data_IF_911252508619
#
_entry.id   IF_911252508619
#
_cell.length_a   1.000
_cell.length_b   1.000
_cell.length_c   1.000
_cell.angle_alpha   90.00
_cell.angle_beta   90.00
_cell.angle_gamma   90.00
#
_symmetry.space_group_name_H-M   'P 1'
#
loop_
_entity.id
_entity.type
_entity.pdbx_description
1 polymer ?
#
# COMPACT_ATOMS: atom_id res chain seq x y z
N UNK A 1 -10.57 6.15 -9.10
CA UNK A 1 -10.39 5.08 -9.18
C UNK A 1 -11.38 4.11 -8.69
N UNK A 2 -12.12 4.19 -7.43
CA UNK A 2 -12.80 3.29 -6.36
C UNK A 2 -14.32 3.86 -7.11
N UNK A 3 -14.89 4.62 -7.63
CA UNK A 3 -16.30 5.14 -7.68
C UNK A 3 -16.81 4.45 -8.80
N UNK A 4 -16.18 3.89 -9.44
CA UNK A 4 -16.71 2.85 -10.80
C UNK A 4 -15.70 1.86 -11.27
N UNK A 5 -16.39 0.58 -10.19
CA UNK A 5 -15.10 -0.97 -10.03
C UNK A 5 -14.91 -1.44 -11.09
N UNK A 6 -16.14 -1.58 -11.96
CA UNK A 6 -16.61 -2.44 -12.69
C UNK A 6 -16.01 -2.26 -14.23
N UNK A 7 -15.66 -3.64 -14.83
CA UNK A 7 -15.23 -3.55 -16.46
C UNK A 7 -16.66 -4.19 -16.75
N UNK A 8 -17.99 -3.31 -17.67
CA UNK A 8 -18.92 -4.34 -18.14
C UNK A 8 -18.79 -4.79 -19.28
N UNK A 9 -17.88 -4.65 -20.01
CA UNK A 9 -17.72 -5.06 -21.53
C UNK A 9 -15.88 -5.12 -22.09
N UNK A 10 -15.43 -6.29 -22.30
CA UNK A 10 -13.74 -6.10 -22.80
C UNK A 10 -13.36 -5.17 -23.06
N UNK A 11 -11.92 -4.68 -22.55
CA UNK A 11 -11.12 -4.38 -23.22
C UNK A 11 -10.52 -4.27 -24.19
N UNK A 12 -9.86 -3.62 -25.21
CA UNK A 12 -9.65 -3.81 -26.81
C UNK A 12 -8.17 -3.37 -26.52
N UNK A 13 -7.12 -2.91 -26.29
CA UNK A 13 -6.07 -2.43 -26.50
C UNK A 13 -5.44 -1.90 -27.90
N UNK A 14 -4.95 -0.61 -27.54
CA UNK A 14 -4.57 0.21 -26.72
C UNK A 14 -5.61 1.51 -26.24
N UNK A 15 -6.10 0.93 -24.80
CA UNK A 15 -6.96 2.08 -23.87
C UNK A 15 -6.21 2.77 -22.68
N UNK A 16 -6.86 3.39 -22.09
CA UNK A 16 -6.12 4.62 -20.92
C UNK A 16 -5.88 3.30 -19.78
N UNK A 17 -4.53 3.95 -19.19
CA UNK A 17 -4.66 3.06 -17.81
C UNK A 17 -5.92 2.88 -16.96
N UNK A 18 -6.62 4.19 -16.61
CA UNK A 18 -7.51 4.31 -15.99
C UNK A 18 -8.79 3.56 -16.62
N UNK A 19 -9.17 2.94 -17.37
CA UNK A 19 -9.61 2.31 -18.12
C UNK A 19 -10.15 0.58 -17.91
N UNK A 20 -8.76 0.15 -17.31
CA UNK A 20 -8.52 -1.04 -16.38
C UNK A 20 -8.78 -0.68 -14.50
N UNK A 21 -10.03 -0.69 -14.46
CA UNK A 21 -10.83 -0.55 -13.28
C UNK A 21 -10.13 -1.52 -12.05
N UNK A 22 -9.72 -1.14 -10.86
CA UNK A 22 -9.24 -1.70 -9.86
C UNK A 22 -10.11 -3.00 -9.58
N UNK A 23 -11.80 -2.63 -9.38
CA UNK A 23 -12.37 -3.93 -8.77
C UNK A 23 -12.56 -3.91 -7.13
N UNK A 24 -12.11 -4.67 -6.41
CA UNK A 24 -11.81 -4.90 -4.94
C UNK A 24 -10.53 -5.56 -4.39
N UNK A 25 -9.48 -4.24 -3.67
CA UNK A 25 -8.46 -4.74 -3.16
C UNK A 25 -8.74 -5.72 -2.33
N UNK A 26 -7.89 -6.20 -2.02
CA UNK A 26 -7.80 -7.29 -0.58
C UNK A 26 -6.44 -6.77 0.43
N UNK A 27 -6.39 -7.41 1.61
CA UNK A 27 -5.41 -7.62 2.53
C UNK A 27 -5.40 -9.08 2.67
N UNK A 28 -4.10 -9.69 2.51
CA UNK A 28 -4.09 -10.97 2.48
C UNK A 28 -3.56 -11.32 4.40
N UNK A 29 -4.54 -11.98 5.05
CA UNK A 29 -3.78 -12.65 6.32
C UNK A 29 -3.15 -14.06 6.13
N UNK A 30 -2.18 -14.62 6.46
CA UNK A 30 -1.48 -15.58 5.96
C UNK A 30 -1.59 -16.40 8.09
N UNK A 31 -2.10 -17.53 7.70
CA UNK A 31 -1.03 -18.16 9.06
C UNK A 31 -0.29 -19.41 8.79
N UNK A 32 0.39 -19.47 9.54
CA UNK A 32 1.58 -21.10 9.30
C UNK A 32 1.95 -21.36 10.70
N UNK A 33 2.17 -22.50 11.01
CA UNK A 33 2.37 -23.08 11.96
C UNK A 33 4.19 -22.32 12.66
N UNK A 34 4.74 -22.18 11.54
CA UNK A 34 6.46 -21.07 11.92
C UNK A 34 5.61 -19.67 12.26
N UNK A 35 4.84 -19.10 11.86
CA UNK A 35 4.53 -17.84 11.88
C UNK A 35 3.25 -17.42 10.92
N UNK A 36 3.45 -15.80 11.13
CA UNK A 36 1.76 -15.42 10.99
C UNK A 36 2.21 -14.10 9.83
N UNK A 37 1.53 -14.11 8.69
CA UNK A 37 1.85 -12.67 8.33
C UNK A 37 0.49 -11.66 7.42
N UNK A 38 0.73 -10.59 7.79
CA UNK A 38 -0.48 -9.66 6.65
C UNK A 38 0.59 -9.05 5.35
N UNK A 39 -0.21 -9.00 4.42
CA UNK A 39 -0.27 -8.32 3.37
C UNK A 39 -0.76 -6.93 3.09
N UNK A 40 -0.55 -5.88 3.48
CA UNK A 40 -1.13 -4.40 3.00
C UNK A 40 -0.77 -4.19 1.61
N UNK A 41 -1.35 -4.38 0.52
CA UNK A 41 -0.95 -4.05 -1.03
C UNK A 41 -0.75 -3.32 -1.13
N UNK A 42 -1.52 -1.61 -0.57
CA UNK A 42 -1.75 -0.66 -0.93
C UNK A 42 -1.81 0.33 0.41
N UNK A 43 -1.83 1.82 0.00
CA UNK A 43 -1.79 2.69 1.35
C UNK A 43 -3.13 2.71 1.65
N UNK A 44 -4.10 1.89 1.21
CA UNK A 44 -5.49 2.37 1.93
C UNK A 44 -5.84 1.41 3.17
N UNK A 45 -6.81 1.65 3.33
CA UNK A 45 -7.39 1.38 5.27
C UNK A 45 -8.89 1.15 4.88
N UNK A 46 -9.61 0.22 5.46
CA UNK A 46 -11.06 -0.06 6.34
C UNK A 46 -10.76 0.19 7.73
N UNK A 47 -11.90 1.13 8.63
CA UNK A 47 -12.05 1.12 9.96
C UNK A 47 -11.88 -0.34 10.24
N UNK A 48 -11.42 -0.63 11.55
CA UNK A 48 -11.98 -1.85 12.04
C UNK A 48 -11.50 -3.38 11.19
N UNK A 49 -11.39 -3.35 10.01
CA UNK A 49 -11.47 -4.12 9.00
C UNK A 49 -10.35 -5.36 9.88
N UNK A 50 -9.41 -5.13 10.46
CA UNK A 50 -8.28 -6.33 11.17
C UNK A 50 -8.27 -6.22 12.33
N UNK A 51 -9.75 -5.97 12.88
CA UNK A 51 -10.26 -6.10 14.42
C UNK A 51 -10.06 -7.52 15.14
N UNK A 52 -9.06 -8.10 16.36
CA UNK A 52 -9.01 -9.53 16.22
C UNK A 52 -7.96 -10.43 15.66
N UNK A 53 -7.76 -9.84 14.51
CA UNK A 53 -6.24 -10.68 13.91
C UNK A 53 -4.81 -9.99 14.58
N UNK A 54 -4.28 -11.23 14.44
CA UNK A 54 -2.69 -10.51 14.93
C UNK A 54 -1.58 -11.60 13.60
N UNK A 55 -0.62 -10.70 13.42
CA UNK A 55 0.55 -11.15 12.96
C UNK A 55 1.69 -10.72 13.17
N UNK A 56 2.51 -11.48 12.79
CA UNK A 56 3.94 -11.69 13.40
C UNK A 56 4.74 -10.24 12.43
N UNK A 57 4.36 -10.27 11.02
CA UNK A 57 4.98 -9.48 10.32
C UNK A 57 3.37 -8.95 9.54
N UNK A 58 3.95 -7.68 9.25
CA UNK A 58 3.60 -6.88 8.17
C UNK A 58 4.35 -6.01 7.19
N UNK A 59 3.79 -6.96 5.86
CA UNK A 59 4.27 -6.28 4.37
C UNK A 59 3.21 -4.92 4.19
N UNK A 60 4.02 -4.02 4.53
CA UNK A 60 3.67 -2.57 4.18
C UNK A 60 3.68 -1.71 2.82
N UNK A 61 2.43 -1.95 2.11
CA UNK A 61 2.29 -1.13 1.06
C UNK A 61 2.16 0.23 1.32
N UNK A 62 3.51 1.63 0.93
CA UNK A 62 3.10 2.45 1.04
C UNK A 62 3.07 3.48 -0.34
N UNK A 63 3.23 2.93 -1.34
CA UNK A 63 2.77 3.66 -2.61
C UNK A 63 1.82 4.64 -2.59
N UNK A 64 2.35 6.01 -2.68
CA UNK A 64 1.42 7.25 -2.77
C UNK A 64 1.14 7.72 -1.13
N UNK A 65 1.42 6.90 0.33
CA UNK A 65 1.46 7.68 1.29
C UNK A 65 1.75 8.92 1.87
N UNK A 66 2.72 9.50 0.94
CA UNK A 66 3.15 10.14 1.56
C UNK A 66 2.68 11.64 1.00
N UNK A 67 1.90 11.52 0.01
CA UNK A 67 0.98 12.58 -0.65
C UNK A 67 -0.11 12.46 0.03
N UNK A 68 -0.81 12.13 0.98
CA UNK A 68 -2.05 12.00 2.09
C UNK A 68 -1.87 12.80 3.37
N UNK A 69 -2.55 13.03 3.89
CA UNK A 69 -2.37 14.17 5.12
C UNK A 69 -2.04 13.50 6.12
N UNK A 70 -1.47 14.30 6.94
CA UNK A 70 -0.83 13.34 8.15
C UNK A 70 -1.98 12.81 9.25
N UNK A 71 -3.18 13.34 8.94
CA UNK A 71 -3.86 12.51 10.02
C UNK A 71 -4.28 11.07 9.35
N UNK A 72 -4.68 11.23 7.66
CA UNK A 72 -4.90 10.19 6.71
C UNK A 72 -3.54 9.43 7.28
N UNK A 73 -2.34 9.36 7.38
CA UNK A 73 -1.18 8.60 7.83
C UNK A 73 -1.42 7.94 9.00
N UNK A 74 -1.58 8.82 9.31
CA UNK A 74 -1.66 7.57 11.12
C UNK A 74 -3.06 7.37 10.90
N UNK A 75 -3.91 7.66 10.79
CA UNK A 75 -5.29 6.70 10.58
C UNK A 75 -4.90 5.06 9.56
N UNK A 76 -4.35 5.34 9.05
CA UNK A 76 -3.66 3.95 8.08
C UNK A 76 -2.88 3.11 9.00
N UNK A 77 -1.46 3.99 9.53
CA UNK A 77 -0.80 2.93 10.51
C UNK A 77 -1.92 2.69 11.75
N UNK A 78 -2.59 2.81 12.43
CA UNK A 78 -3.33 2.62 13.48
C UNK A 78 -4.29 1.51 12.82
N UNK A 79 -5.26 1.74 11.88
CA UNK A 79 -5.81 0.81 11.15
C UNK A 79 -5.28 -0.12 10.27
N UNK A 80 -3.96 -0.77 9.89
CA UNK A 80 -2.85 -1.60 9.61
C UNK A 80 -2.31 -2.25 10.84
N UNK A 81 -0.81 -2.30 10.79
CA UNK A 81 -0.19 -2.26 11.78
C UNK A 81 -0.18 -2.05 12.98
N UNK A 82 -1.30 -1.01 13.48
CA UNK A 82 -1.80 -0.56 14.77
C UNK A 82 -2.58 -1.83 15.55
N UNK A 83 -3.18 -2.28 14.31
CA UNK A 83 -4.37 -3.05 15.36
C UNK A 83 -3.89 -4.86 15.19
N UNK A 84 -2.52 -5.01 14.50
CA UNK A 84 -2.22 -6.52 14.40
C UNK A 84 -0.97 -6.76 15.33
N UNK A 85 -0.46 -5.15 15.66
CA UNK A 85 0.97 -5.17 16.45
C UNK A 85 1.95 -6.46 16.55
N UNK A 86 2.53 -6.08 15.03
CA UNK A 86 3.36 -6.67 14.47
C UNK A 86 4.83 -6.95 15.13
N UNK A 87 5.66 -7.61 15.39
CA UNK A 87 7.22 -7.68 16.10
C UNK A 87 7.71 -7.01 15.08
N UNK A 88 7.69 -6.92 13.44
CA UNK A 88 8.42 -6.96 12.34
C UNK A 88 7.58 -6.16 10.88
N UNK A 89 7.64 -5.18 10.28
CA UNK A 89 7.07 -3.88 9.26
C UNK A 89 8.21 -4.12 8.41
N UNK A 90 7.63 -4.72 7.12
CA UNK A 90 8.30 -4.32 6.19
C UNK A 90 7.89 -3.60 4.88
N UNK A 91 8.05 -2.64 4.54
CA UNK A 91 7.84 -1.31 3.55
C UNK A 91 7.92 -2.33 2.35
N UNK A 92 6.76 -2.06 1.11
CA UNK A 92 6.60 -2.23 -0.27
C UNK A 92 6.04 -1.83 -0.64
N UNK A 93 5.81 -2.19 -1.70
CA UNK A 93 5.06 -1.37 -3.14
C UNK A 93 5.89 0.04 -2.67
N UNK A 94 7.19 0.59 -2.50
CA UNK A 94 7.77 1.68 -2.62
C UNK A 94 8.72 2.70 -4.49
N UNK A 95 8.48 1.06 -5.20
CA UNK A 95 8.99 1.37 -6.06
C UNK A 95 8.25 2.07 -7.28
N UNK A 96 8.66 2.10 -8.18
CA UNK A 96 8.28 2.90 -9.54
C UNK A 96 7.41 2.09 -10.12
N UNK A 97 5.57 2.00 -10.24
CA UNK A 97 4.98 1.23 -11.71
C UNK A 97 5.43 1.27 -12.78
N UNK A 98 6.09 1.97 -13.02
CA UNK A 98 6.25 2.21 -14.56
C UNK A 98 7.79 2.60 -14.79
N UNK A 99 8.86 2.21 -14.20
CA UNK A 99 10.30 2.31 -14.38
C UNK A 99 10.07 1.10 -15.18
N UNK A 100 11.14 0.53 -15.69
CA UNK A 100 12.08 -0.85 -16.23
C UNK A 100 12.06 -2.01 -15.23
N UNK A 101 12.00 -3.23 -15.88
CA UNK A 101 11.91 -4.39 -14.96
C UNK A 101 12.89 -4.35 -14.16
N UNK A 102 14.21 -4.10 -15.88
CA UNK A 102 15.97 -4.29 -15.74
C UNK A 102 16.57 -3.10 -15.45
N UNK A 103 17.99 -3.18 -14.74
CA UNK A 103 18.30 -1.59 -14.52
C UNK A 103 18.56 -1.10 -13.20
N UNK A 104 18.62 -0.05 -12.77
CA UNK A 104 19.05 0.63 -11.69
C UNK A 104 17.93 0.72 -10.69
N UNK A 105 17.22 0.21 -9.74
CA UNK A 105 16.11 0.30 -8.70
C UNK A 105 15.74 1.76 -8.56
N UNK A 106 14.70 2.35 -9.28
CA UNK A 106 14.74 3.86 -9.40
C UNK A 106 13.41 3.96 -8.70
N UNK A 107 13.29 4.72 -7.92
CA UNK A 107 12.35 5.53 -7.22
C UNK A 107 11.05 6.04 -8.17
N UNK A 108 10.15 6.21 -7.79
CA UNK A 108 8.43 6.45 -8.74
C UNK A 108 8.73 7.42 -10.01
N UNK A 109 8.67 6.94 -10.86
CA UNK A 109 8.69 7.66 -12.61
C UNK A 109 8.17 9.71 -12.05
N UNK A 110 8.98 10.33 -12.59
CA UNK A 110 8.27 11.40 -12.87
C UNK A 110 6.87 11.82 -12.90
N UNK A 111 6.13 11.39 -13.83
CA UNK A 111 4.49 10.90 -13.92
C UNK A 111 3.91 10.61 -12.74
N UNK A 112 4.61 9.22 -12.36
CA UNK A 112 4.06 8.85 -10.85
C UNK A 112 4.07 9.42 -9.39
N UNK A 113 5.41 10.05 -9.28
CA UNK A 113 6.16 10.70 -8.51
C UNK A 113 5.29 11.86 -8.27
N UNK A 114 4.92 12.46 -9.31
CA UNK A 114 3.78 13.51 -9.61
C UNK A 114 2.07 13.58 -9.14
N UNK A 115 1.76 12.28 -9.64
CA UNK A 115 0.30 11.38 -8.67
C UNK A 115 0.72 10.71 -7.56
N UNK A 116 1.74 10.66 -7.21
CA UNK A 116 1.83 9.70 -6.02
C UNK A 116 2.20 10.32 -4.86
N UNK A 117 3.45 11.23 -5.12
CA UNK A 117 4.18 11.94 -4.37
C UNK A 117 4.78 11.46 -3.20
N UNK A 118 5.54 12.33 -2.32
CA UNK A 118 5.99 12.42 -0.72
C UNK A 118 6.47 11.37 -0.38
N UNK A 119 7.35 10.93 -1.33
CA UNK A 119 8.68 9.61 -0.64
C UNK A 119 9.43 10.00 1.08
N UNK A 120 9.46 11.01 0.61
CA UNK A 120 9.98 11.75 1.87
C UNK A 120 9.70 11.89 3.17
N UNK A 121 8.07 12.52 2.93
CA UNK A 121 7.04 12.26 3.61
C UNK A 121 6.74 10.64 3.99
N UNK A 122 6.97 10.18 3.53
CA UNK A 122 6.73 8.29 3.73
C UNK A 122 7.60 7.94 4.50
N UNK A 123 8.93 8.54 4.13
CA UNK A 123 10.25 7.93 4.80
C UNK A 123 10.16 8.48 5.89
N UNK A 124 10.09 9.59 6.56
CA UNK A 124 9.96 10.29 7.66
C UNK A 124 8.89 9.80 8.59
N UNK A 125 7.49 9.54 8.08
CA UNK A 125 6.72 9.15 8.94
C UNK A 125 6.64 7.30 8.93
N UNK A 126 7.22 6.65 8.57
CA UNK A 126 8.17 5.30 9.07
C UNK A 126 9.13 5.39 9.97
N UNK A 127 9.96 6.34 9.51
CA UNK A 127 10.72 6.67 10.60
C UNK A 127 10.36 7.22 12.33
N UNK A 128 9.48 8.08 11.87
CA UNK A 128 8.63 8.23 13.28
C UNK A 128 8.14 6.97 13.77
N UNK A 129 7.03 6.28 13.38
CA UNK A 129 6.62 5.01 13.63
C UNK A 129 6.70 4.02 14.30
N UNK A 130 8.54 3.96 13.91
CA UNK A 130 9.37 2.68 14.23
C UNK A 130 10.37 3.45 15.54
N UNK A 131 10.02 4.64 15.92
CA UNK A 131 10.49 5.05 17.03
C UNK A 131 9.67 5.13 18.19
N UNK A 132 8.47 4.90 18.08
CA UNK A 132 7.55 4.67 18.83
C UNK A 132 6.79 3.45 19.76
#
# INVERSE_FOLDING_TARGET
ALGDPLITEPLVPPVAAFDYRLGVPYVLHVSHPRGSWLVVGSAGYEERALEGLQADTVFLGVGGLGSQTADYRQAFWRETVGRVAPSRVIPIHYDSLTAPAEGPFRGPSNAEAFLAGGLENTRLFLEQMAAD
#
